data_IF_525738475525
#
_entry.id   IF_525738475525
#
_cell.length_a   1.000
_cell.length_b   1.000
_cell.length_c   1.000
_cell.angle_alpha   90.00
_cell.angle_beta   90.00
_cell.angle_gamma   90.00
#
_symmetry.space_group_name_H-M   'P 1'
#
loop_
_entity.id
_entity.type
_entity.pdbx_description
1 polymer ?
#
# COMPACT_ATOMS: atom_id res chain seq x y z
N UNK A 1 -5.93 -16.84 -29.76
CA UNK A 1 -6.80 -16.03 -28.66
C UNK A 1 -7.34 -14.91 -29.21
N UNK A 2 -6.35 -13.83 -29.58
CA UNK A 2 -7.03 -12.84 -29.86
C UNK A 2 -7.59 -12.45 -31.16
N UNK A 3 -7.87 -13.42 -32.54
CA UNK A 3 -8.70 -13.23 -33.30
C UNK A 3 -9.82 -14.17 -33.27
N UNK A 4 -10.04 -14.93 -32.24
CA UNK A 4 -11.55 -15.35 -31.96
C UNK A 4 -12.21 -13.76 -31.22
N UNK A 5 -11.61 -13.33 -30.36
CA UNK A 5 -12.43 -12.13 -29.87
C UNK A 5 -12.86 -10.99 -30.63
N UNK A 6 -11.84 -10.90 -31.79
CA UNK A 6 -12.09 -9.68 -32.80
C UNK A 6 -13.32 -10.08 -33.44
N UNK A 7 -13.67 -11.58 -34.00
CA UNK A 7 -14.51 -12.15 -34.71
C UNK A 7 -15.81 -11.62 -33.70
N UNK A 8 -15.98 -11.95 -32.67
CA UNK A 8 -17.20 -11.80 -31.47
C UNK A 8 -17.81 -10.27 -31.00
N UNK A 9 -16.65 -9.57 -30.95
CA UNK A 9 -16.64 -8.07 -31.18
C UNK A 9 -17.75 -7.56 -32.68
N UNK A 10 -16.94 -8.05 -33.66
CA UNK A 10 -17.84 -7.96 -35.07
C UNK A 10 -19.30 -8.81 -35.26
N UNK A 11 -19.42 -9.45 -34.71
CA UNK A 11 -20.86 -10.29 -34.34
C UNK A 11 -21.91 -9.58 -33.20
N UNK A 12 -21.39 -8.53 -32.76
CA UNK A 12 -22.39 -7.68 -31.81
C UNK A 12 -22.97 -8.56 -30.62
N UNK A 13 -22.29 -9.53 -30.53
CA UNK A 13 -22.28 -10.75 -29.25
C UNK A 13 -21.43 -9.59 -28.13
N UNK A 14 -22.56 -9.34 -27.02
CA UNK A 14 -21.74 -9.12 -25.94
C UNK A 14 -21.65 -9.97 -24.95
N UNK A 15 -20.16 -10.12 -25.02
CA UNK A 15 -19.70 -11.22 -23.77
C UNK A 15 -19.96 -11.05 -22.30
N UNK A 16 -20.34 -11.61 -21.49
CA UNK A 16 -20.56 -10.91 -20.07
C UNK A 16 -19.13 -10.91 -19.80
N UNK A 17 -18.26 -12.05 -19.82
CA UNK A 17 -16.49 -12.37 -19.55
C UNK A 17 -15.58 -11.42 -21.11
N UNK A 18 -14.75 -10.86 -20.81
CA UNK A 18 -14.02 -10.09 -21.42
C UNK A 18 -12.54 -10.37 -21.18
N UNK A 19 -11.25 -10.39 -21.62
CA UNK A 19 -10.02 -10.79 -21.94
C UNK A 19 -9.70 -10.03 -20.52
N UNK A 20 -10.35 -8.62 -20.77
CA UNK A 20 -9.91 -7.80 -19.46
C UNK A 20 -10.00 -8.64 -18.33
N UNK A 21 -11.27 -9.78 -17.99
CA UNK A 21 -11.38 -9.81 -16.88
C UNK A 21 -11.15 -11.02 -16.33
N UNK A 22 -10.56 -11.80 -17.49
CA UNK A 22 -9.57 -13.07 -17.75
C UNK A 22 -8.16 -12.89 -17.16
N UNK A 23 -7.54 -11.28 -17.37
CA UNK A 23 -6.48 -10.89 -17.27
C UNK A 23 -6.61 -10.74 -15.51
N UNK A 24 -7.32 -10.23 -14.98
CA UNK A 24 -7.51 -9.66 -13.54
C UNK A 24 -7.72 -10.94 -13.22
N UNK A 25 -8.42 -12.25 -13.44
CA UNK A 25 -8.56 -13.13 -12.52
C UNK A 25 -7.16 -14.09 -13.01
N UNK A 26 -6.67 -13.99 -13.62
CA UNK A 26 -5.28 -14.70 -13.95
C UNK A 26 -4.55 -13.93 -13.25
N UNK A 27 -4.40 -12.87 -12.86
CA UNK A 27 -3.35 -11.77 -12.09
C UNK A 27 -3.53 -12.35 -10.88
N UNK A 28 -5.41 -12.72 -10.18
CA UNK A 28 -5.12 -12.30 -8.99
C UNK A 28 -4.88 -14.15 -8.20
N UNK A 29 -5.23 -15.07 -8.95
CA UNK A 29 -4.64 -16.25 -8.78
C UNK A 29 -3.38 -16.45 -8.25
N UNK A 30 -2.38 -15.81 -10.10
CA UNK A 30 -0.77 -16.04 -9.73
C UNK A 30 -0.22 -14.78 -9.21
N UNK A 31 -0.41 -14.15 -8.50
CA UNK A 31 0.43 -13.16 -8.22
C UNK A 31 0.77 -13.88 -6.61
N UNK A 32 0.09 -14.68 -6.09
CA UNK A 32 1.13 -15.78 -5.22
C UNK A 32 2.12 -15.85 -5.77
N UNK A 33 2.27 -16.40 -7.03
CA UNK A 33 3.88 -17.13 -7.33
C UNK A 33 4.79 -16.39 -7.32
N UNK A 34 4.33 -15.14 -7.20
CA UNK A 34 5.50 -13.76 -7.54
C UNK A 34 5.87 -13.32 -5.92
N UNK A 35 7.74 -13.18 -5.99
CA UNK A 35 8.11 -12.87 -4.64
C UNK A 35 7.60 -11.55 -4.19
N UNK A 36 7.25 -10.79 -3.03
CA UNK A 36 7.01 -9.40 -2.32
C UNK A 36 7.91 -8.54 -3.22
N UNK A 37 9.24 -8.40 -3.28
CA UNK A 37 9.42 -7.63 -4.10
C UNK A 37 8.92 -7.14 -5.76
N UNK A 38 8.65 -8.29 -6.27
CA UNK A 38 8.47 -8.60 -7.47
C UNK A 38 6.82 -7.98 -7.70
N UNK A 39 5.69 -8.19 -6.92
CA UNK A 39 4.58 -7.81 -6.42
C UNK A 39 4.83 -6.20 -6.51
N UNK A 40 5.66 -5.23 -5.65
CA UNK A 40 6.03 -4.09 -5.18
C UNK A 40 6.76 -3.33 -6.17
N UNK A 41 7.44 -4.28 -7.48
CA UNK A 41 8.17 -3.44 -8.43
C UNK A 41 7.16 -2.42 -9.52
N UNK A 42 7.77 -1.39 -9.58
CA UNK A 42 7.00 -0.50 -10.67
C UNK A 42 5.75 0.20 -9.65
N UNK A 43 5.55 -0.26 -8.23
CA UNK A 43 4.93 0.95 -7.67
C UNK A 43 5.38 1.70 -6.67
N UNK A 44 5.08 3.25 -6.73
CA UNK A 44 5.80 3.89 -5.76
C UNK A 44 5.80 3.61 -4.25
N UNK A 45 6.91 3.91 -3.95
CA UNK A 45 6.47 3.39 -2.36
C UNK A 45 5.08 4.34 -1.61
N UNK A 46 5.14 5.69 -1.55
CA UNK A 46 4.27 6.19 -1.13
C UNK A 46 2.68 5.57 -1.54
N UNK A 47 2.53 5.48 -2.38
CA UNK A 47 0.85 4.69 -2.91
C UNK A 47 0.76 3.44 -2.43
N UNK A 48 2.14 2.78 -2.02
CA UNK A 48 1.80 1.27 -1.06
C UNK A 48 1.24 1.98 0.15
N UNK A 49 2.17 2.07 1.00
CA UNK A 49 1.95 3.05 2.26
C UNK A 49 1.33 3.83 2.09
N UNK A 50 -0.06 4.13 1.88
CA UNK A 50 -1.19 5.01 1.87
C UNK A 50 -2.67 3.73 2.18
N UNK A 51 -1.85 2.79 1.97
CA UNK A 51 -2.87 1.59 2.58
C UNK A 51 -2.54 1.17 3.56
N UNK A 52 -1.75 1.30 4.54
CA UNK A 52 -1.36 0.68 5.88
C UNK A 52 -1.15 1.77 6.46
N UNK A 53 -2.08 1.99 8.01
CA UNK A 53 -1.99 2.54 9.11
C UNK A 53 -0.90 2.70 9.70
N UNK A 54 -0.45 4.67 10.28
CA UNK A 54 0.71 4.54 10.53
C UNK A 54 1.21 4.22 11.69
N UNK A 55 0.46 2.94 12.42
CA UNK A 55 1.29 1.99 13.78
C UNK A 55 1.52 0.86 12.59
N UNK A 56 1.47 0.39 11.39
CA UNK A 56 1.91 -0.74 11.23
C UNK A 56 3.20 -0.33 9.73
N UNK A 57 2.90 1.05 9.58
CA UNK A 57 4.22 1.69 9.12
C UNK A 57 5.28 1.91 9.89
N UNK A 58 5.28 2.12 10.99
CA UNK A 58 6.35 2.27 11.83
C UNK A 58 6.57 0.78 12.80
N UNK A 59 6.15 0.10 12.39
CA UNK A 59 5.64 -1.48 12.70
C UNK A 59 7.36 -2.24 12.72
N UNK A 60 8.32 -2.57 13.22
CA UNK A 60 9.45 -3.64 12.97
C UNK A 60 10.84 -2.16 12.75
N UNK A 61 10.55 -1.09 12.91
CA UNK A 61 11.53 0.12 13.02
C UNK A 61 11.68 0.19 14.44
N UNK A 62 12.73 0.78 15.08
CA UNK A 62 13.38 1.12 16.34
C UNK A 62 12.98 2.47 16.86
N UNK A 63 12.82 2.80 17.51
CA UNK A 63 12.18 4.55 18.20
C UNK A 63 13.67 5.18 17.75
N UNK A 64 14.85 4.67 18.08
CA UNK A 64 16.19 5.55 17.61
C UNK A 64 16.42 5.52 16.03
N UNK A 65 15.78 4.56 15.23
CA UNK A 65 15.73 4.75 13.96
C UNK A 65 14.49 5.86 12.93
N UNK A 66 13.96 5.69 14.17
CA UNK A 66 12.71 7.33 13.45
C UNK A 66 13.46 8.50 14.13
N UNK A 67 14.05 8.34 14.89
CA UNK A 67 14.77 9.60 15.95
C UNK A 67 15.31 9.74 14.62
N UNK A 68 16.17 9.49 14.34
CA UNK A 68 17.82 9.49 13.61
C UNK A 68 16.88 10.52 12.05
N UNK A 69 15.74 10.35 11.72
CA UNK A 69 15.29 10.73 10.38
C UNK A 69 14.58 11.72 10.35
N UNK A 70 14.16 12.22 11.92
CA UNK A 70 13.51 13.22 12.31
C UNK A 70 14.86 14.59 12.43
N UNK A 71 13.76 15.47 11.67
CA UNK A 71 14.59 17.15 11.76
C UNK A 71 14.78 17.62 13.57
N UNK A 72 15.73 18.69 14.02
CA UNK A 72 15.18 19.17 15.48
C UNK A 72 13.76 20.01 15.50
N UNK A 73 13.40 20.47 14.92
CA UNK A 73 12.15 20.60 14.53
C UNK A 73 11.27 20.15 15.00
N UNK A 74 11.23 18.67 14.67
CA UNK A 74 10.12 17.77 14.68
C UNK A 74 10.44 16.90 16.08
N UNK A 75 11.54 16.96 16.58
CA UNK A 75 12.06 16.62 17.80
C UNK A 75 11.48 17.04 18.77
N UNK A 76 11.42 18.55 18.54
CA UNK A 76 10.97 19.37 19.52
C UNK A 76 9.54 19.06 19.58
N UNK A 77 8.68 19.15 18.29
CA UNK A 77 7.34 19.40 18.46
C UNK A 77 6.65 17.82 19.03
N UNK A 78 7.86 16.74 19.07
CA UNK A 78 7.27 15.51 19.63
C UNK A 78 7.83 15.35 20.98
N UNK A 79 8.60 15.88 21.89
CA UNK A 79 9.08 16.13 23.51
C UNK A 79 7.68 17.33 23.78
N UNK A 80 7.61 18.23 23.18
CA UNK A 80 6.40 18.83 23.49
C UNK A 80 4.88 17.99 23.64
N UNK A 81 4.10 16.85 22.09
CA UNK A 81 3.44 16.22 22.41
C UNK A 81 3.77 15.44 23.48
N UNK A 82 4.56 14.91 23.80
CA UNK A 82 4.71 13.54 25.03
C UNK A 82 5.37 14.74 26.38
N UNK A 83 5.49 15.88 26.84
CA UNK A 83 5.31 16.55 27.81
C UNK A 83 3.79 17.25 27.91
N UNK A 84 3.03 17.05 27.06
CA UNK A 84 2.19 17.61 27.34
C UNK A 84 0.98 16.38 27.93
N UNK A 85 1.26 14.84 26.95
CA UNK A 85 0.64 13.84 27.08
C UNK A 85 0.80 13.13 28.73
N UNK A 86 2.49 13.77 29.10
CA UNK A 86 2.27 13.13 30.48
C UNK A 86 1.35 14.47 31.99
N UNK A 87 1.44 15.64 31.79
CA UNK A 87 1.09 16.48 32.41
C UNK A 87 -0.41 15.82 32.27
N UNK A 88 -1.24 15.35 31.28
CA UNK A 88 -2.71 15.08 31.47
C UNK A 88 -3.01 13.80 32.57
N UNK A 89 -2.31 13.12 32.45
CA UNK A 89 -1.96 11.65 33.69
C UNK A 89 -2.15 12.31 34.83
N UNK A 90 -1.67 13.59 35.47
CA UNK A 90 -1.61 14.26 36.57
C UNK A 90 -2.64 14.67 37.59
N UNK A 91 -3.85 14.66 36.74
CA UNK A 91 -5.78 14.92 37.54
C UNK A 91 -6.18 13.97 37.44
N UNK A 92 -6.23 13.19 38.71
CA UNK A 92 -7.19 12.16 38.92
C UNK A 92 -6.65 12.08 40.55
#
# INVERSE_FOLDING_TARGET
MQQLFDNYRQENIDMPYTLQDFQKDYIRDHLNLLSPDDRLKGLPSDEVLKHYSPDDRLRGLSPTDIINHLSPAEIKKLLEALGSAANGTRSQ
#
